data_IF_411495881933
#
_entry.id   IF_411495881933
#
_cell.length_a   1.000
_cell.length_b   1.000
_cell.length_c   1.000
_cell.angle_alpha   90.00
_cell.angle_beta   90.00
_cell.angle_gamma   90.00
#
_symmetry.space_group_name_H-M   'P 1'
#
loop_
_entity.id
_entity.type
_entity.pdbx_description
1 polymer ?
#
# COMPACT_ATOMS: atom_id res chain seq x y z
N UNK A 1 23.64 -41.39 30.83
CA UNK A 1 23.23 -40.52 29.27
C UNK A 1 22.45 -41.25 28.65
N UNK A 2 21.45 -41.03 28.44
CA UNK A 2 20.26 -41.36 27.26
C UNK A 2 18.69 -40.25 27.36
N UNK A 3 18.98 -39.56 26.48
CA UNK A 3 17.41 -38.58 26.57
C UNK A 3 16.57 -39.28 25.41
N UNK A 4 15.46 -39.66 26.12
CA UNK A 4 14.39 -39.97 25.64
C UNK A 4 13.53 -38.91 24.71
N UNK A 5 13.41 -38.35 23.69
CA UNK A 5 12.69 -37.74 22.80
C UNK A 5 11.52 -38.20 22.58
N UNK A 6 10.75 -37.48 23.37
CA UNK A 6 9.33 -37.44 23.44
C UNK A 6 8.47 -37.18 22.23
N UNK A 7 8.25 -37.74 20.84
CA UNK A 7 8.23 -37.60 19.56
C UNK A 7 6.49 -37.11 20.37
N UNK A 8 6.28 -35.68 19.94
CA UNK A 8 4.89 -35.14 20.20
C UNK A 8 4.28 -34.88 18.54
N UNK A 9 3.44 -35.51 18.69
CA UNK A 9 3.02 -35.88 16.87
C UNK A 9 1.81 -35.08 16.76
N UNK A 10 1.78 -33.15 16.73
CA UNK A 10 0.66 -33.07 16.46
C UNK A 10 0.21 -32.98 14.95
N UNK A 11 -1.10 -33.59 14.54
CA UNK A 11 -1.33 -33.99 13.32
C UNK A 11 -2.42 -32.29 12.78
N UNK A 12 -2.86 -31.19 13.55
CA UNK A 12 -3.55 -29.99 13.88
C UNK A 12 -2.44 -29.15 12.99
N UNK A 13 -0.73 -29.42 13.42
CA UNK A 13 0.00 -28.26 12.92
C UNK A 13 0.10 -28.76 11.21
N UNK A 14 0.00 -29.72 10.34
CA UNK A 14 -0.01 -30.01 9.03
C UNK A 14 -1.82 -30.00 8.29
N UNK A 15 -2.37 -29.93 8.85
CA UNK A 15 -4.04 -29.38 8.58
C UNK A 15 -3.98 -27.55 8.91
N UNK A 16 -3.00 -27.28 10.00
CA UNK A 16 -3.37 -25.94 9.88
C UNK A 16 -2.38 -25.02 8.78
N UNK A 17 -1.24 -25.97 8.60
CA UNK A 17 -0.18 -25.54 7.22
C UNK A 17 -1.21 -25.56 6.12
N UNK A 18 -1.59 -26.96 5.92
CA UNK A 18 -2.46 -26.73 4.46
C UNK A 18 -3.37 -26.06 4.33
N UNK A 19 -4.39 -25.71 5.21
CA UNK A 19 -5.40 -24.72 5.72
C UNK A 19 -4.83 -23.69 5.22
N UNK A 20 -3.86 -23.04 6.20
CA UNK A 20 -3.06 -21.42 5.46
C UNK A 20 -2.40 -22.01 4.08
N UNK A 21 -1.87 -22.66 3.44
CA UNK A 21 -1.38 -22.59 2.08
C UNK A 21 -2.54 -22.64 1.29
N UNK A 22 -3.49 -23.32 1.03
CA UNK A 22 -4.80 -23.21 0.45
C UNK A 22 -5.42 -21.66 0.83
N UNK A 23 -5.88 -21.71 1.96
CA UNK A 23 -7.06 -20.40 2.29
C UNK A 23 -6.10 -19.05 2.11
N UNK A 24 -5.09 -18.66 1.99
CA UNK A 24 -4.01 -17.26 1.99
C UNK A 24 -3.61 -16.73 0.49
N UNK A 25 -3.91 -17.44 0.09
CA UNK A 25 -3.63 -16.90 -1.46
C UNK A 25 -5.00 -16.31 -2.04
N UNK A 26 -6.17 -16.77 -1.24
CA UNK A 26 -7.55 -16.36 -1.70
C UNK A 26 -8.20 -14.73 -1.03
N UNK A 27 -7.33 -14.20 0.16
CA UNK A 27 -7.15 -13.07 0.46
C UNK A 27 -6.34 -12.17 0.33
N UNK A 28 -5.43 -12.01 -0.70
CA UNK A 28 -5.32 -11.09 -1.36
C UNK A 28 -6.09 -9.81 -1.85
N UNK A 29 -5.65 -8.88 -0.49
CA UNK A 29 -6.42 -7.48 -0.70
C UNK A 29 -6.07 -6.66 -2.33
N UNK A 30 -6.19 -6.43 -3.16
CA UNK A 30 -5.72 -5.13 -4.08
C UNK A 30 -5.47 -4.04 -3.80
N UNK A 31 -4.49 -3.57 -4.21
CA UNK A 31 -4.05 -1.98 -3.63
C UNK A 31 -5.02 -1.14 -4.55
N UNK A 32 -6.11 -1.02 -3.85
CA UNK A 32 -7.13 0.45 -4.73
C UNK A 32 -6.79 1.71 -4.28
N UNK A 33 -5.99 1.76 -3.21
CA UNK A 33 -5.72 3.23 -2.64
C UNK A 33 -4.75 4.18 -4.40
N UNK A 34 -4.21 3.43 -4.75
CA UNK A 34 -3.55 4.06 -6.45
C UNK A 34 -4.18 5.34 -7.38
N UNK A 35 -5.19 4.67 -7.26
CA UNK A 35 -6.16 5.47 -7.54
C UNK A 35 -6.15 7.58 -7.18
N UNK A 36 -5.34 7.47 -6.30
CA UNK A 36 -4.80 8.90 -5.93
C UNK A 36 -4.04 9.50 -6.85
N UNK A 37 -3.35 8.54 -8.06
CA UNK A 37 -2.36 9.47 -8.80
C UNK A 37 -3.54 10.06 -9.73
N UNK A 38 -4.83 10.14 -10.07
CA UNK A 38 -5.02 11.36 -10.69
C UNK A 38 -5.56 12.69 -10.04
N UNK A 39 -5.79 12.08 -8.85
CA UNK A 39 -5.85 13.58 -8.20
C UNK A 39 -5.00 14.82 -8.30
N UNK A 40 -5.59 15.95 -9.14
CA UNK A 40 -5.06 17.19 -9.34
C UNK A 40 -6.07 18.11 -9.75
N UNK A 41 -5.47 19.36 -8.47
CA UNK A 41 -4.70 18.91 -8.13
C UNK A 41 -4.28 18.43 -6.56
N UNK A 42 -3.19 18.52 -6.03
CA UNK A 42 -3.10 17.49 -4.80
C UNK A 42 -3.65 18.25 -3.64
N UNK A 43 -4.64 17.56 -2.94
CA UNK A 43 -5.25 18.06 -1.90
C UNK A 43 -4.40 18.32 -0.59
N UNK A 44 -4.94 19.19 -0.46
CA UNK A 44 -4.13 20.24 1.02
C UNK A 44 -4.64 20.54 2.00
N UNK A 45 -6.34 20.58 2.10
CA UNK A 45 -7.21 20.59 3.09
C UNK A 45 -8.03 19.20 3.69
N UNK A 46 -8.08 19.12 4.77
CA UNK A 46 -9.31 17.95 5.57
C UNK A 46 -10.82 18.15 4.27
N UNK A 47 -10.38 19.36 3.68
CA UNK A 47 -11.99 19.88 3.22
C UNK A 47 -12.10 18.83 2.11
N UNK A 48 -11.22 18.39 1.20
CA UNK A 48 -10.89 18.14 0.04
C UNK A 48 -11.22 16.14 0.34
N UNK A 49 -10.84 15.92 1.48
CA UNK A 49 -10.98 14.43 2.00
C UNK A 49 -12.08 13.43 1.36
N UNK A 50 -12.20 12.64 1.12
CA UNK A 50 -13.45 11.99 1.00
C UNK A 50 -14.26 11.61 2.06
N UNK A 51 -15.59 12.05 2.75
CA UNK A 51 -16.02 11.56 3.74
C UNK A 51 -17.29 10.64 4.10
N UNK A 52 -17.98 10.48 2.67
CA UNK A 52 -19.12 9.51 2.31
C UNK A 52 -18.31 8.31 1.80
N UNK A 53 -19.42 7.46 1.42
CA UNK A 53 -18.47 5.75 1.23
C UNK A 53 -18.89 5.93 -0.25
N UNK A 54 -19.05 6.70 -1.23
CA UNK A 54 -19.06 6.49 -2.26
C UNK A 54 -17.88 7.04 -2.94
N UNK A 55 -17.56 8.39 -2.41
CA UNK A 55 -16.27 9.40 -2.73
C UNK A 55 -15.10 8.34 -2.43
N UNK A 56 -14.99 7.63 -1.24
CA UNK A 56 -14.05 6.81 -0.88
C UNK A 56 -14.08 6.05 -1.93
N UNK A 57 -15.11 5.09 -2.28
CA UNK A 57 -14.98 4.07 -3.46
C UNK A 57 -14.18 4.77 -5.05
N UNK A 58 -14.62 5.95 -5.14
CA UNK A 58 -13.91 6.38 -6.38
C UNK A 58 -12.45 6.44 -6.53
N UNK A 59 -12.16 7.02 -5.34
CA UNK A 59 -9.97 6.92 -5.00
C UNK A 59 -9.82 5.62 -4.56
N UNK A 60 -10.55 4.87 -4.17
CA UNK A 60 -9.74 3.50 -3.60
C UNK A 60 -9.58 3.30 -2.51
N UNK A 61 -10.10 4.18 -1.18
CA UNK A 61 -9.54 4.43 -0.17
C UNK A 61 -10.65 3.80 1.09
N UNK A 62 -10.06 3.22 2.05
CA UNK A 62 -11.27 2.08 2.63
C UNK A 62 -10.91 3.24 4.45
N UNK A 63 -12.14 2.90 5.08
CA UNK A 63 -12.83 4.20 5.86
C UNK A 63 -11.53 4.67 6.76
N UNK A 64 -10.21 3.92 6.95
CA UNK A 64 -9.58 3.84 8.08
C UNK A 64 -8.36 5.26 6.94
N UNK A 65 -8.09 5.17 5.64
CA UNK A 65 -7.38 5.71 4.75
C UNK A 65 -7.87 6.99 4.96
N UNK A 66 -9.58 7.49 4.48
CA UNK A 66 -9.60 8.89 4.87
C UNK A 66 -10.06 9.17 6.21
N UNK A 67 -10.09 8.42 7.16
CA UNK A 67 -9.83 9.63 8.74
C UNK A 67 -8.60 9.79 8.76
N UNK A 68 -7.46 9.20 8.34
CA UNK A 68 -5.98 9.68 7.97
C UNK A 68 -6.01 10.83 7.66
N UNK A 69 -6.18 11.04 5.97
CA UNK A 69 -6.51 11.60 5.13
C UNK A 69 -7.18 13.52 5.79
N UNK A 70 -8.32 13.45 6.47
CA UNK A 70 -9.16 14.43 7.43
C UNK A 70 -8.26 14.36 8.36
N UNK A 71 -7.28 14.00 9.20
CA UNK A 71 -6.56 14.03 10.29
C UNK A 71 -5.56 14.72 9.93
N UNK A 72 -4.48 14.28 9.04
CA UNK A 72 -2.98 14.91 8.35
C UNK A 72 -3.54 15.05 6.96
N UNK A 73 -4.35 16.45 7.06
CA UNK A 73 -4.03 17.26 5.78
C UNK A 73 -2.28 17.46 5.11
N UNK A 74 -1.61 17.71 5.76
CA UNK A 74 -0.27 17.86 5.47
C UNK A 74 0.61 16.65 4.93
N UNK A 75 -0.32 15.33 5.12
CA UNK A 75 0.32 13.95 4.44
C UNK A 75 -0.25 13.85 3.48
N UNK A 76 -1.65 14.23 3.27
CA UNK A 76 -1.94 13.41 1.70
C UNK A 76 -0.97 13.92 0.36
N UNK A 77 -0.71 15.44 0.17
CA UNK A 77 -0.23 16.13 -0.88
C UNK A 77 0.90 14.69 -1.12
N UNK A 78 1.95 13.98 -0.16
CA UNK A 78 3.00 13.17 -0.42
C UNK A 78 2.37 11.80 -0.45
N UNK A 79 1.37 11.48 -0.26
CA UNK A 79 0.65 10.04 -0.35
C UNK A 79 0.15 10.05 -1.97
N UNK A 80 -0.41 10.96 -2.45
CA UNK A 80 -0.58 11.32 -3.80
C UNK A 80 -0.04 11.51 -4.72
N UNK A 81 1.60 11.93 -4.04
CA UNK A 81 2.40 11.81 -4.81
C UNK A 81 3.38 10.74 -5.02
N UNK A 82 3.42 9.97 -4.02
CA UNK A 82 3.53 8.40 -3.54
C UNK A 82 2.90 7.56 -4.32
N UNK A 83 1.92 8.02 -5.03
CA UNK A 83 1.01 6.79 -5.81
C UNK A 83 0.99 7.08 -7.45
N UNK A 84 1.61 8.65 -7.56
CA UNK A 84 1.95 8.77 -8.98
C UNK A 84 3.24 8.13 -9.09
N UNK A 85 4.16 8.64 -8.89
CA UNK A 85 6.25 8.06 -8.60
C UNK A 85 5.38 6.12 -8.24
N UNK A 86 4.61 5.66 -8.02
CA UNK A 86 4.61 4.15 -8.27
C UNK A 86 4.20 3.95 -9.61
N UNK A 87 3.03 4.67 -10.13
CA UNK A 87 2.36 4.12 -11.41
C UNK A 87 3.85 4.60 -12.60
N UNK A 88 4.60 5.81 -12.39
CA UNK A 88 5.54 6.63 -13.23
C UNK A 88 7.16 5.18 -13.21
N UNK A 89 7.36 4.99 -12.23
CA UNK A 89 8.61 3.84 -11.87
C UNK A 89 7.84 2.54 -12.47
N UNK A 90 6.60 2.63 -12.00
CA UNK A 90 6.14 0.72 -12.38
C UNK A 90 6.36 0.64 -14.25
N UNK A 91 5.22 1.68 -14.66
CA UNK A 91 5.45 1.95 -16.26
C UNK A 91 6.92 1.96 -17.11
N UNK A 92 8.08 2.93 -15.83
CA UNK A 92 9.13 2.65 -17.14
C UNK A 92 10.16 1.69 -16.82
N UNK A 93 9.38 0.56 -15.12
CA UNK A 93 10.50 -0.46 -14.96
C UNK A 93 10.43 -1.68 -15.84
N UNK A 94 8.65 -1.36 -16.52
CA UNK A 94 8.63 -2.62 -16.99
C UNK A 94 8.14 -2.74 -18.92
N UNK A 95 7.93 -1.16 -19.06
CA UNK A 95 8.32 -0.50 -20.93
C UNK A 95 8.57 -1.73 -21.66
N UNK A 96 9.67 -2.19 -21.36
CA UNK A 96 9.78 -3.57 -22.36
C UNK A 96 9.32 -4.82 -22.19
N UNK A 97 8.74 -5.22 -21.83
CA UNK A 97 8.00 -6.21 -20.60
C UNK A 97 6.48 -6.88 -21.33
N UNK A 98 6.57 -7.95 -21.57
CA UNK A 98 4.74 -8.22 -21.97
C UNK A 98 3.91 -7.78 -21.17
N UNK A 99 4.03 -7.82 -19.74
CA UNK A 99 3.50 -6.91 -18.66
C UNK A 99 4.13 -5.62 -18.59
N UNK A 100 3.17 -4.65 -19.03
CA UNK A 100 3.94 -3.28 -18.96
C UNK A 100 3.32 -2.47 -17.71
N UNK A 101 2.76 -2.77 -16.99
CA UNK A 101 2.40 -2.64 -15.85
C UNK A 101 1.04 -1.18 -16.10
N UNK A 102 0.60 -1.61 -17.39
CA UNK A 102 -0.24 -0.82 -18.32
C UNK A 102 -1.84 -0.68 -17.27
N UNK A 103 -2.05 -1.60 -16.68
CA UNK A 103 -3.85 -1.86 -15.89
C UNK A 103 -3.44 -0.92 -14.59
N UNK A 104 -1.84 -0.64 -14.07
CA UNK A 104 -1.85 0.61 -12.79
C UNK A 104 -3.29 1.29 -13.00
N UNK A 105 -2.89 2.16 -14.27
CA UNK A 105 -3.62 3.40 -14.43
C UNK A 105 -4.94 3.09 -14.57
N UNK A 106 -5.66 1.79 -14.72
CA UNK A 106 -7.46 1.90 -14.10
C UNK A 106 -7.40 1.64 -12.40
N UNK A 107 -6.89 1.89 -12.18
CA UNK A 107 -6.51 2.34 -10.40
C UNK A 107 -8.38 2.54 -10.41
N UNK A 108 -9.20 2.21 -9.29
CA UNK A 108 -9.19 1.48 -8.33
C UNK A 108 -9.77 0.18 -8.84
N UNK A 109 -10.42 0.16 -9.91
CA UNK A 109 -10.81 -1.27 -10.58
C UNK A 109 -9.28 -1.91 -11.14
N UNK A 110 -8.52 -2.60 -10.62
CA UNK A 110 -7.35 -3.31 -10.54
C UNK A 110 -7.73 -4.78 -11.60
N UNK A 111 -6.85 -5.01 -12.30
CA UNK A 111 -7.20 -6.69 -12.61
C UNK A 111 -6.62 -7.41 -11.90
N UNK A 112 -6.66 -8.65 -11.99
CA UNK A 112 -5.79 -9.78 -10.86
C UNK A 112 -4.27 -9.93 -11.16
N UNK A 113 -4.08 -9.12 -12.16
CA UNK A 113 -2.62 -9.16 -12.70
C UNK A 113 -1.88 -7.87 -11.78
N UNK A 114 -2.47 -6.96 -11.34
CA UNK A 114 -2.12 -6.31 -10.19
C UNK A 114 -1.68 -6.26 -8.69
N UNK A 115 -1.99 -7.82 -8.35
CA UNK A 115 -1.80 -8.64 -7.39
C UNK A 115 -0.46 -8.54 -7.06
N UNK A 116 0.27 -7.86 -8.44
CA UNK A 116 1.75 -8.60 -8.25
C UNK A 116 2.26 -7.87 -6.63
N UNK A 117 3.38 -8.84 -6.89
CA UNK A 117 4.42 -8.62 -5.24
C UNK A 117 5.08 -6.82 -5.44
N UNK A 118 5.34 -6.80 -6.82
CA UNK A 118 6.47 -6.02 -6.94
C UNK A 118 5.44 -4.29 -6.54
N UNK A 119 4.28 -4.46 -7.00
CA UNK A 119 3.12 -3.24 -7.49
C UNK A 119 3.46 -2.83 -5.61
N UNK A 120 2.97 -3.63 -4.96
CA UNK A 120 3.06 -4.11 -3.48
C UNK A 120 4.24 -3.19 -2.80
N UNK A 121 5.30 -3.90 -2.99
CA UNK A 121 6.25 -3.66 -2.11
C UNK A 121 7.03 -2.34 -3.25
N UNK A 122 6.48 -1.71 -4.37
CA UNK A 122 6.78 -0.60 -4.93
C UNK A 122 6.14 0.78 -4.06
N UNK A 123 4.94 0.27 -3.91
CA UNK A 123 4.22 1.49 -3.48
C UNK A 123 4.30 1.56 -2.23
N UNK A 124 4.74 0.36 -1.41
CA UNK A 124 4.93 0.56 -0.06
C UNK A 124 6.51 1.42 0.45
N UNK A 125 7.03 0.94 -0.71
CA UNK A 125 8.24 1.98 -0.70
C UNK A 125 8.37 3.35 -1.00
N UNK A 126 7.69 3.40 -2.30
CA UNK A 126 7.07 5.26 -2.43
C UNK A 126 6.49 5.81 -1.36
N UNK A 127 5.35 5.17 -0.25
CA UNK A 127 5.15 5.93 0.47
C UNK A 127 6.20 6.13 1.35
N UNK A 128 6.82 5.11 1.51
CA UNK A 128 7.96 5.55 2.97
C UNK A 128 8.91 6.45 2.49
N UNK A 129 9.41 6.46 1.41
CA UNK A 129 9.96 7.44 0.81
C UNK A 129 9.85 8.75 0.84
N UNK A 130 8.35 9.14 0.12
CA UNK A 130 7.85 10.13 0.39
C UNK A 130 7.75 10.93 1.57
N UNK A 131 7.45 9.66 2.67
CA UNK A 131 6.99 10.69 4.10
C UNK A 131 8.64 10.59 4.25
N UNK A 132 9.19 10.26 4.62
CA UNK A 132 10.92 9.94 5.27
C UNK A 132 11.55 11.30 4.87
N UNK A 133 10.88 11.76 3.62
CA UNK A 133 11.78 13.07 2.16
C UNK A 133 10.98 14.29 3.21
N UNK A 134 9.68 14.17 3.21
CA UNK A 134 9.16 15.43 3.74
C UNK A 134 8.89 15.40 5.13
N UNK A 135 9.11 14.63 6.54
CA UNK A 135 9.97 14.02 7.19
C UNK A 135 11.47 15.29 7.36
N UNK A 136 12.73 14.38 7.04
CA UNK A 136 13.38 14.88 6.87
C UNK A 136 13.74 16.71 6.13
N UNK A 137 12.69 17.21 5.13
CA UNK A 137 12.80 18.58 4.65
C UNK A 137 11.98 19.80 5.95
N UNK A 138 11.42 18.73 6.80
CA UNK A 138 10.32 19.79 7.47
C UNK A 138 9.06 20.51 7.15
N UNK A 139 8.58 19.37 5.91
CA UNK A 139 7.38 19.59 5.73
C UNK A 139 6.01 18.83 6.39
N UNK A 140 6.54 17.79 6.97
CA UNK A 140 5.71 17.13 7.94
C UNK A 140 5.67 17.56 9.33
N UNK A 141 4.76 17.82 10.06
CA UNK A 141 4.68 18.67 11.50
C UNK A 141 4.55 16.87 12.23
N UNK A 142 5.65 16.85 13.35
CA UNK A 142 5.09 15.84 14.63
C UNK A 142 5.76 14.41 13.74
N UNK A 143 6.79 15.00 13.06
CA UNK A 143 7.81 13.43 12.60
C UNK A 143 9.12 13.24 13.55
N UNK A 144 8.97 11.96 14.05
CA UNK A 144 10.44 11.75 15.10
C UNK A 144 11.56 11.73 13.91
N UNK A 145 12.35 12.77 13.94
CA UNK A 145 13.53 12.25 13.24
C UNK A 145 14.44 11.88 13.84
N UNK A 146 14.90 10.54 13.00
CA UNK A 146 15.84 9.41 13.97
C UNK A 146 17.05 10.68 14.59
N UNK A 147 16.68 10.45 16.20
CA UNK A 147 18.31 11.15 16.84
C UNK A 147 19.58 10.97 15.87
N UNK A 148 19.70 12.15 15.06
CA UNK A 148 20.92 12.61 14.64
C UNK A 148 22.03 13.23 15.82
N UNK A 149 22.60 12.33 16.31
CA UNK A 149 23.51 12.92 17.58
C UNK A 149 25.16 12.48 16.61
#
# INVERSE_FOLDING_TARGET
MSLVMTRHSTPNVFLLFWTALFILPFYCISIKWLALHRVQPAWTNSGDCPRSREERRVFGLIAYQARVCVRLPELIPHIINAASLTVDVCQAAFADRRWNCSSILTAPNLSAELNSAFVYALSSAAVTHQVAKACSSGQLANCPCGFGG
#
